data_IF_324152952416
#
_entry.id   IF_324152952416
#
_cell.length_a   1.000
_cell.length_b   1.000
_cell.length_c   1.000
_cell.angle_alpha   90.00
_cell.angle_beta   90.00
_cell.angle_gamma   90.00
#
_symmetry.space_group_name_H-M   'P 1'
#
loop_
_entity.id
_entity.type
_entity.pdbx_description
1 polymer ?
#
# COMPACT_ATOMS: atom_id res chain seq x y z
N UNK A 1 1.96 -14.91 19.21
CA UNK A 1 2.16 -14.76 17.45
C UNK A 1 3.85 -14.17 17.44
N UNK A 2 4.56 -15.45 16.79
CA UNK A 2 5.69 -14.47 15.57
C UNK A 2 5.04 -13.79 14.84
N UNK A 3 6.31 -13.00 14.48
CA UNK A 3 5.71 -11.37 13.70
C UNK A 3 6.66 -11.86 12.64
N UNK A 4 7.00 -11.85 11.40
CA UNK A 4 7.55 -11.96 10.01
C UNK A 4 7.45 -10.28 9.60
N UNK A 5 8.93 -10.01 9.53
CA UNK A 5 9.40 -8.69 8.92
C UNK A 5 10.14 -9.50 7.63
N UNK A 6 9.39 -8.83 6.70
CA UNK A 6 9.59 -8.95 5.36
C UNK A 6 10.15 -7.12 4.71
N UNK A 7 11.10 -6.85 4.58
CA UNK A 7 11.95 -5.92 3.61
C UNK A 7 12.30 -5.80 2.32
N UNK A 8 11.36 -4.89 1.64
CA UNK A 8 11.86 -5.01 0.04
C UNK A 8 12.80 -4.00 -0.17
N UNK A 9 14.08 -3.83 -0.66
CA UNK A 9 14.93 -3.23 -0.73
C UNK A 9 14.65 -2.72 -2.65
N UNK A 10 15.80 -1.25 -2.39
CA UNK A 10 15.40 -0.08 -4.01
C UNK A 10 16.62 -0.69 -4.68
N UNK A 11 17.95 -0.69 -4.01
CA UNK A 11 19.17 -1.49 -4.55
C UNK A 11 20.42 -2.27 -3.63
N UNK A 12 20.73 -2.43 -4.49
CA UNK A 12 22.08 -3.77 -3.99
C UNK A 12 22.61 -3.33 -2.66
N UNK A 13 22.99 -1.92 -2.57
CA UNK A 13 23.92 -1.56 -1.33
C UNK A 13 23.12 -1.16 0.01
N UNK A 14 21.64 -1.51 -0.08
CA UNK A 14 20.52 -1.58 0.60
C UNK A 14 20.47 -2.84 1.35
N UNK A 15 20.22 -3.50 0.20
CA UNK A 15 20.34 -4.88 0.60
C UNK A 15 21.37 -5.47 1.49
N UNK A 16 22.73 -4.82 0.62
CA UNK A 16 24.06 -5.85 1.70
C UNK A 16 23.95 -5.03 2.97
N UNK A 17 23.79 -3.76 3.25
CA UNK A 17 23.53 -3.03 4.33
C UNK A 17 22.25 -3.57 5.61
N UNK A 18 21.52 -3.98 4.89
CA UNK A 18 20.42 -4.65 5.85
C UNK A 18 20.52 -6.15 6.31
N UNK A 19 20.71 -6.69 5.12
CA UNK A 19 21.69 -8.47 5.31
C UNK A 19 22.52 -8.21 7.02
N UNK A 20 23.79 -7.57 6.77
CA UNK A 20 24.48 -7.31 7.95
C UNK A 20 24.02 -7.02 8.95
N UNK A 21 22.76 -5.99 8.94
CA UNK A 21 22.17 -5.69 10.29
C UNK A 21 21.09 -6.52 10.64
N UNK A 22 20.75 -6.97 10.02
CA UNK A 22 18.89 -7.41 10.11
C UNK A 22 18.81 -9.11 9.88
N UNK A 23 19.86 -9.45 9.11
CA UNK A 23 19.54 -10.94 8.24
C UNK A 23 18.68 -12.02 9.37
N UNK A 24 19.11 -12.07 11.11
CA UNK A 24 18.34 -12.75 12.12
C UNK A 24 17.72 -12.40 12.66
N UNK A 25 16.68 -11.45 12.14
CA UNK A 25 15.57 -10.60 12.65
C UNK A 25 14.66 -10.12 11.89
N UNK A 26 14.47 -9.95 10.13
CA UNK A 26 13.80 -10.18 9.31
C UNK A 26 14.04 -10.59 8.00
N UNK A 27 13.43 -10.92 7.06
CA UNK A 27 13.72 -11.66 5.66
C UNK A 27 13.95 -10.77 4.92
N UNK A 28 15.14 -10.44 3.91
CA UNK A 28 15.78 -8.93 3.11
C UNK A 28 15.41 -9.88 1.52
N UNK A 29 14.22 -9.32 1.03
CA UNK A 29 14.25 -9.87 0.06
C UNK A 29 15.59 -9.46 -1.29
N UNK A 30 16.10 -9.94 -1.56
CA UNK A 30 17.40 -9.88 -2.60
C UNK A 30 17.18 -10.02 -3.76
N UNK A 31 15.85 -9.86 -4.42
CA UNK A 31 15.48 -10.35 -5.95
C UNK A 31 14.35 -9.09 -5.86
N UNK A 32 13.96 -9.28 -7.53
CA UNK A 32 12.67 -8.40 -7.75
C UNK A 32 12.03 -9.49 -7.52
N UNK A 33 10.85 -8.66 -6.99
CA UNK A 33 9.32 -9.53 -6.71
C UNK A 33 8.09 -9.05 -6.76
N UNK A 34 7.24 -9.90 -7.35
CA UNK A 34 6.11 -9.30 -7.15
C UNK A 34 5.25 -8.75 -6.33
N UNK A 35 5.23 -6.89 -6.51
CA UNK A 35 5.02 -6.49 -5.52
C UNK A 35 3.29 -6.61 -5.16
N UNK A 36 2.62 -7.16 -6.19
CA UNK A 36 0.57 -6.85 -5.44
C UNK A 36 0.61 -8.06 -4.75
N UNK A 37 1.01 -9.30 -4.81
CA UNK A 37 0.66 -10.64 -4.24
C UNK A 37 1.49 -10.33 -3.25
N UNK A 38 2.75 -10.03 -2.87
CA UNK A 38 3.04 -9.86 -1.58
C UNK A 38 2.67 -8.78 -0.71
N UNK A 39 1.96 -7.12 -1.39
CA UNK A 39 1.46 -6.47 -0.79
C UNK A 39 0.04 -7.00 -0.26
N UNK A 40 -0.67 -7.77 -1.05
CA UNK A 40 -2.00 -8.35 -0.64
C UNK A 40 -1.82 -9.54 0.01
N UNK A 41 -0.52 -9.81 0.71
CA UNK A 41 -0.79 -11.30 1.53
C UNK A 41 -0.15 -10.74 2.56
N UNK A 42 0.13 -9.24 2.74
CA UNK A 42 0.83 -8.79 4.07
C UNK A 42 -0.32 -8.34 4.93
N UNK A 43 0.21 -8.45 6.54
CA UNK A 43 -1.24 -8.26 7.16
C UNK A 43 -1.15 -6.73 7.36
N UNK A 44 0.31 -6.31 7.66
CA UNK A 44 0.61 -4.48 7.96
C UNK A 44 1.52 -4.21 6.58
N UNK A 45 1.43 -3.39 5.62
CA UNK A 45 2.65 -2.76 4.83
C UNK A 45 2.82 -1.34 5.14
N UNK A 46 4.25 -1.14 5.56
CA UNK A 46 4.85 0.00 5.92
C UNK A 46 5.43 0.53 4.77
N UNK A 47 5.25 1.68 4.50
CA UNK A 47 6.04 2.49 3.41
C UNK A 47 6.30 3.95 3.48
N UNK A 48 6.74 4.53 2.42
CA UNK A 48 7.18 6.06 2.40
C UNK A 48 6.13 7.13 1.96
N UNK A 49 5.48 6.74 1.72
CA UNK A 49 3.83 7.40 0.82
C UNK A 49 4.14 7.31 -0.57
N UNK A 50 4.86 7.50 -1.09
CA UNK A 50 5.31 6.54 -2.67
C UNK A 50 3.97 5.53 -3.46
N UNK A 51 4.41 4.76 -4.31
CA UNK A 51 3.43 4.23 -5.21
C UNK A 51 3.21 3.29 -4.74
N UNK A 52 3.71 2.25 -3.72
CA UNK A 52 3.88 0.52 -3.41
C UNK A 52 2.88 1.19 -2.03
N UNK A 53 2.86 2.65 -1.68
CA UNK A 53 2.13 2.64 -0.49
C UNK A 53 1.06 3.00 -1.05
N UNK A 54 0.41 3.27 -2.04
CA UNK A 54 -1.03 3.81 -3.08
C UNK A 54 -1.60 2.29 -3.12
N UNK A 55 -0.56 1.63 -4.10
CA UNK A 55 -1.30 0.23 -4.02
C UNK A 55 -2.02 -0.67 -2.98
N UNK A 56 -0.71 -0.55 -1.47
CA UNK A 56 -1.11 -1.46 -0.60
C UNK A 56 -2.32 -0.83 0.03
N UNK A 57 -2.66 0.38 -0.08
CA UNK A 57 -4.01 1.61 0.40
C UNK A 57 -4.72 0.59 0.04
N UNK A 58 -4.83 0.72 -1.85
CA UNK A 58 -6.27 0.73 -2.44
C UNK A 58 -6.67 -0.88 -2.67
N UNK A 59 -5.58 -1.91 -2.37
CA UNK A 59 -5.60 -3.20 -2.26
C UNK A 59 -6.09 -3.26 -0.83
N UNK A 60 -6.66 -2.67 0.08
CA UNK A 60 -7.06 -2.40 1.13
C UNK A 60 -6.23 -3.00 2.08
N UNK A 61 -4.66 -3.36 1.87
CA UNK A 61 -3.96 -3.87 3.05
C UNK A 61 -3.83 -2.68 4.02
N UNK A 62 -4.04 -2.79 5.23
CA UNK A 62 -3.57 -1.92 6.40
C UNK A 62 -2.39 -1.15 6.47
N UNK A 63 -2.32 0.12 5.94
CA UNK A 63 -1.39 0.57 5.42
C UNK A 63 -0.62 2.17 6.35
N UNK A 64 1.00 1.88 6.65
CA UNK A 64 1.32 3.05 7.50
C UNK A 64 2.39 3.87 6.39
N UNK A 65 2.20 4.84 6.67
CA UNK A 65 3.13 5.99 5.66
C UNK A 65 3.95 6.22 7.02
N UNK A 66 5.40 6.17 6.64
CA UNK A 66 6.57 6.81 7.78
C UNK A 66 7.03 8.17 6.72
N UNK A 67 6.93 8.29 5.62
CA UNK A 67 6.90 9.42 4.92
C UNK A 67 7.51 11.28 5.54
N UNK A 68 8.48 11.44 5.33
CA UNK A 68 8.63 13.10 6.20
C UNK A 68 7.89 14.07 4.97
N UNK A 69 7.27 14.14 3.69
CA UNK A 69 6.75 14.57 2.90
C UNK A 69 5.79 14.08 2.79
N UNK A 70 4.97 15.29 2.14
CA UNK A 70 3.16 14.89 1.79
C UNK A 70 3.11 15.18 0.08
N UNK A 71 3.13 13.93 -0.23
CA UNK A 71 2.30 13.38 -1.55
C UNK A 71 0.96 13.99 -1.69
N UNK A 72 0.54 14.45 -3.22
CA UNK A 72 -0.70 14.75 -3.19
C UNK A 72 -1.91 13.61 -3.31
N UNK A 73 -1.22 12.26 -3.41
CA UNK A 73 -2.20 11.15 -3.72
C UNK A 73 -2.13 10.14 -2.39
N UNK A 74 -1.46 10.44 -1.56
CA UNK A 74 -0.51 9.90 -0.21
C UNK A 74 -1.73 11.04 0.23
N UNK A 75 -1.65 12.36 0.74
CA UNK A 75 -2.76 12.93 1.28
C UNK A 75 -4.03 12.90 1.14
N UNK A 76 -4.45 12.40 -0.09
CA UNK A 76 -5.72 11.80 -0.29
C UNK A 76 -5.86 10.63 0.24
N UNK A 77 -5.29 9.66 0.08
CA UNK A 77 -5.49 8.62 0.62
C UNK A 77 -5.40 8.60 2.67
N UNK A 78 -5.05 9.79 2.77
CA UNK A 78 -4.63 9.72 4.35
C UNK A 78 -6.45 10.25 4.58
N UNK A 79 -6.09 11.31 3.92
CA UNK A 79 -7.92 11.93 4.50
C UNK A 79 -8.92 10.77 4.17
N UNK A 80 -8.93 10.24 4.04
CA UNK A 80 -9.98 8.74 3.37
C UNK A 80 -9.74 7.76 4.81
N UNK A 81 -8.69 7.92 5.05
CA UNK A 81 -9.01 6.71 5.99
C UNK A 81 -7.98 5.60 5.91
N UNK A 82 -7.47 5.31 4.49
CA UNK A 82 -6.82 4.21 3.82
C UNK A 82 -5.78 4.13 4.37
N UNK A 83 -4.72 5.22 4.53
CA UNK A 83 -3.15 5.30 5.07
C UNK A 83 -3.37 6.15 6.42
N UNK A 84 -2.77 5.02 7.37
CA UNK A 84 -2.28 6.41 8.76
C UNK A 84 -0.93 6.72 8.56
N UNK A 85 -0.62 7.95 9.21
CA UNK A 85 0.86 8.53 9.35
C UNK A 85 1.38 8.00 10.71
N UNK A 86 3.01 7.28 10.54
CA UNK A 86 3.60 7.48 11.34
C UNK A 86 4.69 8.62 12.12
N UNK A 87 4.54 9.40 12.62
CA UNK A 87 6.02 10.38 12.54
C UNK A 87 6.91 10.15 13.66
N UNK A 88 6.77 9.20 14.50
CA UNK A 88 8.29 8.51 14.83
C UNK A 88 8.19 7.39 15.24
N UNK A 89 9.18 6.31 15.86
CA UNK A 89 8.88 4.80 15.72
C UNK A 89 8.00 4.47 16.98
N UNK A 90 7.57 5.27 17.66
CA UNK A 90 6.67 4.59 18.90
C UNK A 90 5.32 4.77 18.37
N UNK A 91 5.09 6.12 17.73
CA UNK A 91 3.51 5.63 16.91
C UNK A 91 3.77 4.73 16.00
N UNK A 92 4.79 4.21 15.00
CA UNK A 92 4.88 3.53 14.10
C UNK A 92 4.02 2.12 14.51
N UNK A 93 5.25 1.83 16.22
CA UNK A 93 5.16 0.20 16.95
C UNK A 93 3.33 0.37 17.59
N UNK A 94 2.85 1.43 17.78
CA UNK A 94 1.28 1.56 18.14
C UNK A 94 0.38 1.70 16.97
N UNK A 95 1.05 1.82 15.86
CA UNK A 95 0.04 1.78 14.52
C UNK A 95 -0.14 0.27 14.20
N UNK A 96 1.16 -0.30 14.09
CA UNK A 96 1.46 -1.57 13.44
C UNK A 96 0.47 -2.58 14.70
N UNK A 97 0.85 -2.52 16.11
CA UNK A 97 0.33 -3.15 16.92
C UNK A 97 -1.08 -3.20 17.17
N UNK A 98 -1.91 -1.67 17.06
CA UNK A 98 -3.15 -2.16 16.91
C UNK A 98 -4.06 -2.51 15.73
N UNK A 99 -3.40 -2.41 14.68
CA UNK A 99 -4.00 -3.37 12.92
C UNK A 99 -3.48 -4.41 13.86
N UNK A 100 -2.79 -5.26 13.72
CA UNK A 100 -2.31 -6.55 14.18
C UNK A 100 -3.48 -7.39 14.98
N UNK A 101 -4.01 -6.53 15.77
CA UNK A 101 -4.97 -6.96 17.28
C UNK A 101 -5.78 -7.03 16.69
N UNK A 102 -6.58 -5.88 15.71
CA UNK A 102 -8.07 -5.79 15.25
C UNK A 102 -7.98 -7.13 14.20
N UNK A 103 -8.68 -8.04 14.71
CA UNK A 103 -8.78 -9.33 13.38
C UNK A 103 -9.96 -8.46 11.99
N UNK A 104 -10.57 -7.62 12.38
CA UNK A 104 -11.21 -7.12 11.29
C UNK A 104 -11.13 -5.72 10.54
N UNK A 105 -9.46 -5.25 11.21
CA UNK A 105 -8.92 -4.19 10.45
C UNK A 105 -8.81 -4.35 9.09
N UNK A 106 -7.89 -5.36 8.95
CA UNK A 106 -7.91 -5.66 7.17
C UNK A 106 -9.04 -6.15 6.36
N UNK A 107 -10.41 -6.48 6.80
CA UNK A 107 -11.38 -6.62 6.51
C UNK A 107 -12.01 -5.16 6.50
N UNK A 108 -12.14 -4.31 7.57
CA UNK A 108 -12.87 -2.97 7.09
C UNK A 108 -11.94 -2.33 6.21
N UNK A 109 -10.39 -2.24 6.08
CA UNK A 109 -9.36 -1.45 5.17
C UNK A 109 -9.86 -2.29 3.82
N UNK A 110 -9.94 -3.26 3.32
CA UNK A 110 -10.33 -3.98 2.13
C UNK A 110 -11.87 -3.59 1.39
N UNK A 111 -12.49 -3.20 2.68
CA UNK A 111 -13.94 -2.49 2.14
C UNK A 111 -13.78 -1.01 1.33
N UNK A 112 -13.74 -0.29 2.64
CA UNK A 112 -13.16 0.96 2.25
C UNK A 112 -12.11 1.36 1.06
N UNK A 113 -11.40 0.15 1.02
CA UNK A 113 -10.73 0.49 -0.54
C UNK A 113 -11.55 0.40 -2.01
N UNK A 114 -12.29 -0.72 -1.41
CA UNK A 114 -13.34 -1.13 -2.97
C UNK A 114 -14.16 0.05 -2.60
N UNK A 115 -14.99 0.65 -1.84
CA UNK A 115 -15.65 2.11 -1.79
C UNK A 115 -15.16 2.90 -2.83
N UNK A 116 -13.73 2.86 -2.05
CA UNK A 116 -13.21 4.61 -2.60
C UNK A 116 -13.02 4.41 -4.18
N UNK A 117 -12.36 2.98 -4.30
CA UNK A 117 -11.76 2.81 -6.09
C UNK A 117 -13.38 2.86 -6.91
N UNK A 118 -14.14 2.31 -6.49
CA UNK A 118 -15.86 2.01 -7.31
C UNK A 118 -16.39 3.70 -7.63
N UNK A 119 -15.17 4.74 -7.06
CA UNK A 119 -15.92 6.36 -7.24
C UNK A 119 -14.20 6.79 -8.03
N UNK A 120 -13.17 6.41 -7.77
CA UNK A 120 -12.56 7.19 -9.10
C UNK A 120 -13.12 6.93 -10.67
N UNK A 121 -12.62 7.92 -10.83
CA UNK A 121 -12.86 7.63 -12.54
C UNK A 121 -11.64 7.28 -13.48
N UNK A 122 -12.31 6.32 -14.44
CA UNK A 122 -11.33 5.18 -15.23
C UNK A 122 -10.24 6.06 -16.06
N UNK A 123 -8.77 6.42 -15.68
CA UNK A 123 -8.41 6.93 -16.51
C UNK A 123 -8.67 7.15 -17.60
N UNK A 124 -8.58 5.71 -18.79
CA UNK A 124 -8.71 5.66 -20.10
C UNK A 124 -9.59 6.63 -20.39
N UNK A 125 -11.00 6.09 -19.96
CA UNK A 125 -12.50 7.00 -20.14
C UNK A 125 -12.19 8.49 -19.83
N UNK A 126 -11.61 9.17 -18.69
CA UNK A 126 -11.17 10.68 -18.74
C UNK A 126 -10.50 11.18 -19.87
N UNK A 127 -9.19 10.21 -19.93
CA UNK A 127 -7.93 10.55 -21.04
C UNK A 127 -9.42 10.69 -22.92
N UNK A 128 -9.76 9.54 -22.72
CA UNK A 128 -10.69 9.90 -23.93
C UNK A 128 -11.11 10.70 -24.14
N UNK A 129 -12.12 11.57 -23.10
CA UNK A 129 -13.22 12.58 -23.11
C UNK A 129 -12.28 13.85 -23.09
N UNK A 130 -10.70 14.19 -23.06
CA UNK A 130 -9.91 15.25 -23.45
C UNK A 130 -9.36 14.81 -24.78
N UNK A 131 -9.87 13.80 -25.32
CA UNK A 131 -8.98 13.57 -26.85
C UNK A 131 -10.50 13.64 -27.85
N UNK A 132 -11.50 14.31 -27.42
CA UNK A 132 -13.05 14.12 -28.14
C UNK A 132 -13.46 12.90 -28.92
N UNK A 133 -12.86 11.98 -28.36
CA UNK A 133 -13.22 10.56 -29.07
C UNK A 133 -14.53 10.22 -27.98
N UNK A 134 -15.35 10.15 -28.80
CA UNK A 134 -16.52 9.80 -28.55
C UNK A 134 -16.66 7.88 -28.21
N UNK A 135 -16.74 7.43 -27.06
CA UNK A 135 -16.57 5.78 -26.76
C UNK A 135 -18.48 5.18 -27.00
N UNK A 136 -18.66 5.08 -27.91
CA UNK A 136 -19.41 3.67 -27.62
C UNK A 136 -18.76 2.47 -27.29
N UNK A 137 -18.71 2.03 -26.32
CA UNK A 137 -18.38 1.04 -25.50
C UNK A 137 -19.68 0.35 -24.33
N UNK A 138 -20.46 -0.43 -24.99
CA UNK A 138 -21.41 -1.16 -24.29
C UNK A 138 -20.74 -1.78 -23.08
N UNK A 139 -21.03 -1.86 -22.01
CA UNK A 139 -21.25 -2.74 -20.96
C UNK A 139 -21.91 -4.10 -20.73
N UNK A 140 -21.13 -4.65 -21.70
CA UNK A 140 -21.10 -6.07 -21.93
C UNK A 140 -19.84 -6.71 -21.83
N UNK A 141 -19.51 -7.38 -20.65
CA UNK A 141 -18.36 -8.03 -20.35
C UNK A 141 -18.21 -8.76 -19.22
N UNK A 142 -18.75 -9.70 -18.98
CA UNK A 142 -19.05 -10.71 -17.86
C UNK A 142 -17.71 -11.82 -18.23
N UNK A 143 -16.86 -11.76 -17.36
CA UNK A 143 -15.63 -12.62 -16.90
C UNK A 143 -15.53 -13.11 -15.81
#
# INVERSE_FOLDING_TARGET
>A
NSINIVILCRYEEQIRQLVERYEARAFILRNVVDGIPLIASSDVFIGAGGTMTCEAALLGTPTISISPIRFYVEKYLVSTGLVKRASNSIELVRLTNGMLKDKKYKKKQKRLAAFIFDKMEDPIDKMLSYLNISTQHSKDGNI
#
